data_IF_887672857971
#
_entry.id   IF_887672857971
#
_cell.length_a   1.000
_cell.length_b   1.000
_cell.length_c   1.000
_cell.angle_alpha   90.00
_cell.angle_beta   90.00
_cell.angle_gamma   90.00
#
_symmetry.space_group_name_H-M   'P 1'
#
loop_
_entity.id
_entity.type
_entity.pdbx_description
1 polymer ?
#
# COMPACT_ATOMS: atom_id res chain seq x y z
N UNK A 1 5.91 9.23 -28.47
CA UNK A 1 6.36 8.07 -27.56
C UNK A 1 5.89 8.24 -26.54
N UNK A 2 5.26 7.35 -25.99
CA UNK A 2 4.24 7.40 -24.32
C UNK A 2 5.18 7.69 -23.43
N UNK A 3 4.85 8.01 -22.09
CA UNK A 3 5.72 8.31 -21.12
C UNK A 3 6.21 6.54 -21.05
N UNK A 4 7.15 6.29 -19.69
CA UNK A 4 7.34 5.42 -19.06
C UNK A 4 7.34 5.03 -18.18
N UNK A 5 6.42 4.41 -17.47
CA UNK A 5 6.28 4.31 -15.90
C UNK A 5 6.60 3.06 -15.27
N UNK A 6 7.47 2.98 -14.03
CA UNK A 6 8.43 2.24 -13.72
C UNK A 6 7.18 1.93 -11.95
N UNK A 7 7.02 1.00 -11.73
CA UNK A 7 6.32 0.60 -10.63
C UNK A 7 7.24 -0.59 -9.37
N UNK A 8 6.68 -0.45 -8.46
CA UNK A 8 6.79 -1.69 -7.65
C UNK A 8 6.66 -2.76 -7.52
N UNK A 9 7.42 -3.88 -6.75
CA UNK A 9 6.92 -5.20 -6.54
C UNK A 9 5.63 -4.88 -5.54
N UNK A 10 5.63 -4.27 -4.76
CA UNK A 10 4.20 -4.50 -3.49
C UNK A 10 3.34 -2.80 -3.60
N UNK A 11 2.77 -2.87 -5.03
CA UNK A 11 2.07 -1.57 -4.97
C UNK A 11 0.29 -2.29 -4.87
N UNK A 12 -0.19 -1.03 -4.41
CA UNK A 12 -1.15 -1.01 -3.94
C UNK A 12 -2.25 -0.83 -5.04
N UNK A 13 -3.17 -1.88 -5.43
CA UNK A 13 -4.24 -1.64 -7.10
C UNK A 13 -4.38 -0.62 -7.37
N UNK A 14 -4.62 0.49 -6.43
CA UNK A 14 -5.34 1.86 -6.39
C UNK A 14 -3.64 2.96 -7.12
N UNK A 15 -2.80 2.57 -6.73
CA UNK A 15 -1.45 2.72 -7.31
C UNK A 15 -1.10 2.00 -8.70
N UNK A 16 -1.08 0.93 -8.91
CA UNK A 16 -1.11 0.60 -9.77
C UNK A 16 -1.91 0.56 -11.25
N UNK A 17 -2.42 0.14 -11.08
CA UNK A 17 -4.06 -0.36 -12.28
C UNK A 17 -4.18 1.08 -12.89
N UNK A 18 -4.03 2.02 -12.21
CA UNK A 18 -4.67 2.87 -12.89
C UNK A 18 -3.13 3.55 -14.08
N UNK A 19 -2.00 3.30 -13.85
CA UNK A 19 -0.69 3.47 -14.63
C UNK A 19 -0.58 1.59 -15.66
N UNK A 20 -1.14 1.21 -15.53
CA UNK A 20 -1.22 -0.14 -16.59
C UNK A 20 -2.55 0.07 -17.25
N UNK A 21 -3.48 0.71 -17.04
CA UNK A 21 -4.30 1.04 -17.93
C UNK A 21 -4.78 2.62 -18.83
N UNK A 22 -3.58 3.31 -18.36
CA UNK A 22 -3.37 4.29 -18.19
C UNK A 22 -2.99 4.62 -19.66
N UNK A 23 -2.57 5.79 -20.32
CA UNK A 23 -1.84 6.27 -21.39
C UNK A 23 -0.34 6.21 -21.46
N UNK A 24 0.41 5.05 -20.89
CA UNK A 24 1.62 5.06 -20.91
C UNK A 24 2.02 3.66 -20.81
N UNK A 25 3.34 3.55 -21.54
CA UNK A 25 3.85 1.53 -20.96
C UNK A 25 4.21 1.55 -19.54
N UNK A 26 3.61 0.52 -18.97
CA UNK A 26 3.74 0.78 -17.44
C UNK A 26 5.35 -0.66 -17.39
N UNK A 27 5.93 -0.82 -16.51
CA UNK A 27 6.98 -1.96 -16.25
C UNK A 27 6.96 -2.01 -14.51
N UNK A 28 6.92 -3.41 -14.34
CA UNK A 28 6.96 -3.41 -12.66
C UNK A 28 8.79 -3.90 -12.28
N UNK A 29 9.12 -3.21 -11.60
CA UNK A 29 10.25 -4.19 -10.61
C UNK A 29 10.06 -5.41 -10.18
N UNK A 30 10.99 -6.19 -10.23
CA UNK A 30 10.34 -7.39 -9.43
C UNK A 30 10.90 -7.03 -7.77
N UNK A 31 10.71 -7.65 -7.07
CA UNK A 31 11.27 -7.63 -5.37
C UNK A 31 12.88 -8.74 -5.30
N UNK A 32 13.59 -8.73 -4.88
CA UNK A 32 14.60 -9.61 -4.44
C UNK A 32 14.28 -10.50 -3.43
N UNK A 33 14.95 -11.37 -3.18
CA UNK A 33 14.90 -12.76 -2.29
C UNK A 33 14.33 -12.15 -1.15
N UNK A 34 14.77 -11.11 -0.23
CA UNK A 34 14.59 -10.28 1.02
C UNK A 34 12.74 -9.63 0.66
N UNK A 35 12.56 -9.99 -0.35
CA UNK A 35 11.42 -9.28 -0.68
C UNK A 35 11.13 -7.19 -0.81
N UNK A 36 12.18 -6.92 -0.92
CA UNK A 36 12.70 -5.50 -0.70
C UNK A 36 12.49 -5.19 -2.56
N UNK A 37 12.74 -3.59 -2.96
CA UNK A 37 12.89 -3.64 -4.35
C UNK A 37 14.56 -3.58 -5.04
N UNK A 38 14.35 -4.71 -6.37
CA UNK A 38 15.49 -4.95 -6.72
C UNK A 38 15.99 -3.65 -7.90
N UNK A 39 17.06 -2.77 -6.70
CA UNK A 39 17.43 -1.74 -7.24
C UNK A 39 18.62 -1.78 -8.17
N UNK A 40 19.19 -3.09 -8.48
CA UNK A 40 20.20 -3.53 -9.48
C UNK A 40 19.17 -3.74 -10.73
N UNK A 41 17.70 -4.54 -10.58
CA UNK A 41 17.51 -4.52 -11.87
C UNK A 41 16.59 -3.69 -12.57
N UNK A 42 16.28 -2.21 -11.57
CA UNK A 42 15.33 -1.15 -11.33
C UNK A 42 16.98 -0.14 -12.16
N UNK A 43 18.07 -0.13 -11.66
CA UNK A 43 19.00 0.66 -12.36
C UNK A 43 19.35 0.18 -13.83
N UNK A 44 19.26 -1.21 -14.11
CA UNK A 44 19.29 -2.27 -15.87
C UNK A 44 18.59 -1.36 -16.34
N UNK A 45 16.98 -1.50 -16.17
CA UNK A 45 16.41 -1.07 -16.94
C UNK A 45 15.94 0.05 -17.28
N UNK A 46 16.44 1.01 -16.12
CA UNK A 46 16.58 2.82 -16.48
C UNK A 46 17.56 2.64 -17.35
N UNK A 47 18.57 2.49 -17.51
CA UNK A 47 19.76 2.35 -18.34
C UNK A 47 19.42 2.15 -19.85
N UNK A 48 18.90 0.67 -20.05
CA UNK A 48 18.56 0.05 -21.43
C UNK A 48 17.52 1.25 -21.88
N UNK A 49 15.95 1.22 -21.54
CA UNK A 49 15.25 2.41 -21.71
C UNK A 49 15.85 3.75 -22.16
N UNK A 50 16.36 4.23 -21.28
CA UNK A 50 17.57 5.49 -21.93
C UNK A 50 18.16 5.63 -22.74
N UNK A 51 19.06 4.49 -22.55
CA UNK A 51 19.58 4.08 -24.16
C UNK A 51 18.78 4.22 -25.09
N UNK A 52 18.08 3.56 -25.17
CA UNK A 52 16.97 3.34 -26.84
C UNK A 52 15.97 4.71 -26.81
N UNK A 53 15.82 5.45 -26.08
CA UNK A 53 15.23 6.58 -26.20
C UNK A 53 15.77 8.01 -25.01
N UNK A 54 16.37 8.54 -26.07
CA UNK A 54 17.07 9.84 -25.22
C UNK A 54 15.91 10.93 -24.41
N UNK A 55 14.85 10.74 -25.04
CA UNK A 55 13.76 11.88 -24.82
C UNK A 55 12.47 11.85 -24.52
N UNK A 56 12.25 9.99 -24.32
CA UNK A 56 11.10 9.43 -23.12
C UNK A 56 10.85 10.00 -21.89
N UNK A 57 9.83 10.62 -21.59
CA UNK A 57 9.25 11.33 -20.32
C UNK A 57 9.47 9.40 -19.03
N UNK A 58 10.21 9.51 -18.21
CA UNK A 58 10.24 8.40 -17.10
C UNK A 58 9.53 9.10 -15.75
N UNK A 59 8.84 8.42 -15.30
CA UNK A 59 7.99 8.36 -14.15
C UNK A 59 8.68 6.78 -13.37
N UNK A 60 8.70 7.42 -12.20
CA UNK A 60 9.15 6.23 -11.10
C UNK A 60 7.87 6.18 -10.12
N UNK A 61 7.28 5.43 -9.56
CA UNK A 61 6.04 5.52 -8.86
C UNK A 61 6.00 4.36 -7.78
N UNK A 62 6.59 4.34 -6.91
CA UNK A 62 6.19 3.37 -5.69
C UNK A 62 5.44 3.60 -4.13
N UNK A 63 5.41 2.31 -3.73
CA UNK A 63 4.74 3.01 -2.32
C UNK A 63 5.92 3.13 -1.52
N UNK A 64 5.70 3.88 0.01
CA UNK A 64 6.81 4.02 0.79
C UNK A 64 6.46 2.89 1.64
N UNK A 65 5.50 2.31 1.53
CA UNK A 65 5.21 1.26 2.56
C UNK A 65 4.39 -0.53 1.79
N UNK A 66 4.77 -1.18 2.09
CA UNK A 66 3.74 -2.06 1.43
C UNK A 66 2.47 -2.14 2.47
N UNK A 67 1.56 -1.83 1.82
CA UNK A 67 -0.01 -2.36 2.88
C UNK A 67 0.06 -3.81 2.94
N UNK A 68 0.84 -4.58 2.86
CA UNK A 68 0.87 -6.13 2.85
C UNK A 68 2.19 -6.24 4.42
N UNK A 69 3.26 -6.10 3.71
CA UNK A 69 4.35 -6.85 4.43
C UNK A 69 4.06 -6.02 5.49
N UNK A 70 4.28 -4.50 5.35
CA UNK A 70 4.79 -3.23 6.11
C UNK A 70 6.45 -2.76 5.92
N UNK A 71 6.42 -3.65 4.83
CA UNK A 71 8.20 -2.28 4.11
C UNK A 71 7.87 -1.58 3.87
N UNK A 72 9.21 -0.77 4.41
CA UNK A 72 9.60 0.27 3.73
C UNK A 72 10.28 0.62 2.84
N UNK A 73 10.16 1.35 2.01
CA UNK A 73 11.09 1.91 0.99
C UNK A 73 11.68 2.67 0.93
N UNK A 74 13.19 2.24 0.29
CA UNK A 74 14.58 3.38 0.93
C UNK A 74 14.39 3.98 -0.45
N UNK A 75 13.14 5.31 0.49
CA UNK A 75 13.11 6.65 -0.73
C UNK A 75 14.36 7.39 -1.16
N UNK A 76 15.89 7.45 -0.51
CA UNK A 76 16.75 7.87 -0.63
C UNK A 76 17.11 7.43 -1.55
N UNK A 77 17.68 5.97 -1.57
CA UNK A 77 18.07 5.32 -3.18
C UNK A 77 17.22 5.71 -4.18
N UNK A 78 16.34 5.17 -3.96
CA UNK A 78 14.94 5.59 -5.50
C UNK A 78 14.76 6.81 -5.82
N UNK A 79 14.52 8.24 -5.11
CA UNK A 79 15.34 9.29 -5.43
C UNK A 79 16.31 9.73 -6.36
N UNK A 80 17.43 9.08 -5.40
CA UNK A 80 18.28 9.07 -6.46
C UNK A 80 19.02 8.67 -7.47
N UNK A 81 18.61 7.50 -7.33
CA UNK A 81 18.78 6.53 -9.06
C UNK A 81 17.70 7.12 -9.93
N UNK A 82 16.26 7.90 -9.56
CA UNK A 82 15.74 7.76 -10.78
C UNK A 82 16.18 9.49 -11.66
N UNK A 83 16.61 10.15 -10.29
CA UNK A 83 17.35 11.91 -10.44
C UNK A 83 18.56 11.61 -11.60
N UNK A 84 19.34 10.53 -11.18
CA UNK A 84 20.72 10.18 -11.99
C UNK A 84 20.17 10.04 -13.56
N UNK A 85 18.65 9.28 -13.72
CA UNK A 85 18.09 9.35 -15.22
C UNK A 85 17.04 10.68 -15.22
N UNK A 86 16.75 11.78 -15.38
CA UNK A 86 16.33 12.89 -15.66
C UNK A 86 14.27 12.16 -15.30
N UNK A 87 13.82 11.31 -14.42
CA UNK A 87 13.00 10.50 -14.19
C UNK A 87 12.09 11.51 -13.23
N UNK A 88 10.60 11.33 -13.50
CA UNK A 88 10.05 12.13 -12.39
C UNK A 88 9.80 10.98 -11.08
N UNK A 89 9.28 11.36 -9.99
CA UNK A 89 9.40 10.64 -8.55
C UNK A 89 8.21 10.97 -7.94
N UNK A 90 7.10 9.96 -7.88
CA UNK A 90 5.89 9.75 -7.19
C UNK A 90 5.90 9.15 -6.37
N UNK A 91 4.85 9.22 -5.24
CA UNK A 91 5.36 7.98 -3.95
C UNK A 91 3.79 8.21 -3.48
N UNK A 92 3.54 6.63 -3.33
CA UNK A 92 2.27 6.68 -2.04
C UNK A 92 2.68 6.03 -0.43
N UNK A 93 1.90 7.64 0.22
CA UNK A 93 2.27 7.78 1.84
C UNK A 93 0.77 6.59 2.19
N UNK A 94 0.13 6.19 1.18
CA UNK A 94 -1.71 5.97 2.31
C UNK A 94 -1.21 4.97 3.36
N UNK A 95 -0.35 4.26 3.17
CA UNK A 95 0.22 2.90 4.22
C UNK A 95 1.08 3.32 5.61
N UNK A 96 1.33 4.58 5.69
CA UNK A 96 2.73 5.17 6.28
C UNK A 96 2.21 6.33 7.18
N UNK A 97 1.49 7.51 6.36
CA UNK A 97 0.95 8.96 6.07
C UNK A 97 0.04 8.63 7.86
N UNK A 98 -0.65 7.84 8.33
CA UNK A 98 -1.49 7.88 9.66
C UNK A 98 -0.29 8.03 11.10
N UNK A 99 0.91 7.83 10.08
CA UNK A 99 2.18 7.37 11.55
C UNK A 99 3.10 7.65 11.29
N UNK A 100 3.95 8.02 9.85
CA UNK A 100 4.83 9.10 9.82
C UNK A 100 4.92 10.32 9.66
N UNK A 101 6.22 11.44 9.80
CA UNK A 101 6.03 12.34 9.23
C UNK A 101 6.81 12.37 7.82
N UNK A 102 5.48 13.17 6.64
CA UNK A 102 6.20 13.09 5.48
C UNK A 102 6.96 14.45 5.07
N UNK A 103 8.02 14.53 5.10
CA UNK A 103 8.30 15.84 4.20
C UNK A 103 8.67 16.09 2.71
N UNK A 104 8.04 16.71 2.10
CA UNK A 104 8.24 16.62 0.73
C UNK A 104 9.35 17.55 0.23
N UNK A 105 9.62 18.19 1.19
CA UNK A 105 10.77 19.25 1.44
C UNK A 105 12.13 18.59 2.24
N UNK A 106 12.66 17.81 1.84
CA UNK A 106 13.79 17.84 3.22
C UNK A 106 14.93 18.01 2.74
N UNK A 107 15.38 18.64 3.86
CA UNK A 107 17.31 19.10 3.65
C UNK A 107 17.79 19.31 3.02
N UNK A 108 18.60 19.27 1.96
CA UNK A 108 19.87 18.86 0.85
C UNK A 108 19.35 18.00 -0.24
N UNK A 109 17.94 17.65 -0.48
CA UNK A 109 17.39 17.27 -1.40
C UNK A 109 17.73 15.37 -1.51
N UNK A 110 18.10 15.19 -0.58
CA UNK A 110 18.34 13.64 -0.96
C UNK A 110 17.59 12.34 -0.86
N UNK A 111 16.19 13.04 -0.47
CA UNK A 111 14.91 12.27 -0.83
C UNK A 111 13.76 12.79 -1.26
N UNK A 112 14.15 13.64 -2.56
CA UNK A 112 13.20 14.24 -2.68
C UNK A 112 12.00 13.44 -3.61
N UNK A 113 10.69 13.81 -3.60
CA UNK A 113 10.01 12.67 -4.83
C UNK A 113 9.42 14.90 -5.64
N UNK A 114 8.76 14.44 -6.83
CA UNK A 114 8.08 15.33 -7.41
C UNK A 114 6.62 15.34 -7.17
N UNK A 115 6.07 14.19 -6.21
CA UNK A 115 4.79 14.39 -5.66
C UNK A 115 4.57 13.56 -4.90
N UNK A 116 3.57 13.21 -4.01
CA UNK A 116 2.81 11.98 -3.06
C UNK A 116 1.69 12.15 -2.91
N UNK A 117 0.86 10.86 -2.97
CA UNK A 117 -0.14 10.71 -2.86
C UNK A 117 -0.90 10.15 -0.77
N UNK A 118 -1.97 10.75 -0.61
CA UNK A 118 -1.97 10.53 1.15
C UNK A 118 -3.36 9.99 1.05
N UNK A 119 -3.73 9.38 1.90
CA UNK A 119 -5.19 9.37 2.25
C UNK A 119 -5.56 9.29 3.60
N UNK A 120 -6.18 10.68 3.74
CA UNK A 120 -6.37 11.09 5.28
C UNK A 120 -7.45 9.73 5.92
N UNK A 121 -8.63 9.42 4.89
CA UNK A 121 -9.41 7.96 5.90
C UNK A 121 -8.77 7.53 6.20
N UNK A 122 -7.73 6.73 6.58
CA UNK A 122 -6.92 5.96 7.20
C UNK A 122 -6.43 6.52 8.38
N UNK A 123 -6.49 8.11 8.96
CA UNK A 123 -6.08 8.81 10.21
C UNK A 123 -7.23 8.30 10.91
N UNK A 124 -6.42 8.34 12.38
CA UNK A 124 -7.18 8.74 13.08
C UNK A 124 -8.59 9.50 13.74
N UNK A 125 -9.46 9.21 13.16
CA UNK A 125 -11.04 10.31 12.86
C UNK A 125 -10.41 10.62 11.60
N UNK A 126 -10.32 10.55 10.63
CA UNK A 126 -10.25 10.76 9.46
C UNK A 126 -11.22 10.08 7.84
N UNK A 127 -11.96 9.35 8.56
CA UNK A 127 -13.00 8.59 7.76
C UNK A 127 -14.20 9.44 6.89
N UNK A 128 -14.27 9.78 6.07
CA UNK A 128 -14.99 10.10 5.53
C UNK A 128 -14.68 11.76 4.91
N UNK A 129 -13.05 11.69 4.86
CA UNK A 129 -11.89 13.10 4.50
C UNK A 129 -11.60 12.87 3.19
N UNK A 130 -11.47 13.77 2.45
CA UNK A 130 -11.32 13.71 1.17
C UNK A 130 -9.52 13.54 0.56
N UNK A 131 -9.22 12.21 0.10
CA UNK A 131 -7.66 12.09 -0.60
C UNK A 131 -7.15 13.29 -0.91
N UNK A 132 -5.12 13.43 -0.67
CA UNK A 132 -4.81 14.55 -1.23
C UNK A 132 -3.55 14.26 -2.36
N UNK A 133 -3.38 14.82 -2.60
CA UNK A 133 -2.52 14.84 -3.71
C UNK A 133 -1.47 16.20 -3.84
N UNK A 134 0.06 15.57 -3.26
CA UNK A 134 0.93 17.24 -3.05
C UNK A 134 1.58 17.21 -3.81
N UNK A 135 2.16 18.18 -4.54
CA UNK A 135 2.89 17.99 -6.10
C UNK A 135 3.94 19.26 -5.65
N UNK A 136 5.30 19.15 -5.97
CA UNK A 136 6.47 20.12 -6.15
C UNK A 136 6.49 20.88 -7.35
N UNK A 137 6.18 20.42 -9.00
CA UNK A 137 6.15 21.03 -9.43
C UNK A 137 4.86 21.27 -10.58
N UNK A 138 4.26 22.30 -10.92
CA UNK A 138 3.59 22.15 -11.86
C UNK A 138 3.54 21.84 -12.82
N UNK A 139 1.98 20.71 -12.88
CA UNK A 139 1.57 19.95 -13.90
C UNK A 139 0.13 20.26 -14.27
N UNK A 140 -0.11 20.25 -15.12
CA UNK A 140 -1.16 20.19 -15.99
C UNK A 140 -2.59 19.29 -15.24
N UNK A 141 -3.35 19.90 -15.12
CA UNK A 141 -4.70 19.16 -13.96
C UNK A 141 -5.18 18.10 -14.46
N UNK A 142 -5.28 17.24 -13.45
CA UNK A 142 -5.38 15.86 -13.46
C UNK A 142 -6.84 15.82 -14.40
N UNK A 143 -7.94 16.95 -14.50
CA UNK A 143 -9.03 16.84 -14.96
C UNK A 143 -9.47 18.45 -15.18
N UNK A 144 -9.43 18.88 -16.39
CA UNK A 144 -10.19 19.95 -16.61
C UNK A 144 -11.21 20.59 -16.49
N UNK A 145 -11.80 21.40 -15.82
CA UNK A 145 -13.50 21.48 -15.53
C UNK A 145 -13.76 23.25 -15.32
N UNK A 146 -15.00 23.37 -15.58
CA UNK A 146 -15.16 24.66 -14.53
C UNK A 146 -14.64 24.93 -13.09
N UNK A 147 -14.18 25.91 -13.24
CA UNK A 147 -12.86 26.11 -11.64
C UNK A 147 -11.81 26.05 -12.22
N UNK A 148 -11.19 25.40 -12.90
CA UNK A 148 -10.04 25.08 -12.99
C UNK A 148 -9.23 25.88 -14.01
N UNK A 149 -10.05 26.60 -14.69
CA UNK A 149 -9.52 27.77 -16.12
C UNK A 149 -9.70 29.10 -15.66
N UNK A 150 -8.32 29.68 -15.70
CA UNK A 150 -8.58 31.43 -15.52
C UNK A 150 -8.70 32.10 -17.31
N UNK A 151 -8.65 31.13 -17.87
CA UNK A 151 -9.81 32.13 -18.86
C UNK A 151 -10.37 30.58 -19.95
N UNK A 152 -11.06 31.09 -20.67
CA UNK A 152 -11.69 29.76 -21.90
C UNK A 152 -12.04 30.93 -22.96
N UNK A 153 -11.95 30.31 -24.19
CA UNK A 153 -12.47 30.22 -25.76
C UNK A 153 -13.17 29.75 -25.91
N UNK A 154 -13.48 29.50 -27.48
CA UNK A 154 -13.85 28.26 -28.21
C UNK A 154 -12.39 27.65 -28.66
N UNK A 155 -11.55 28.05 -28.83
CA UNK A 155 -10.55 27.18 -29.20
C UNK A 155 -9.56 26.99 -28.16
N UNK A 156 -9.54 27.68 -27.42
CA UNK A 156 -7.99 28.06 -26.41
C UNK A 156 -8.75 28.29 -24.76
N UNK A 157 -7.84 27.59 -23.85
CA UNK A 157 -8.25 27.73 -22.38
C UNK A 157 -6.55 28.19 -21.78
N UNK A 158 -6.58 29.21 -20.56
CA UNK A 158 -5.77 28.89 -20.13
C UNK A 158 -6.23 28.40 -18.73
N UNK A 159 -5.16 27.63 -17.93
CA UNK A 159 -5.13 27.00 -16.55
C UNK A 159 -5.47 28.36 -15.34
N UNK A 160 -5.89 27.94 -14.43
CA UNK A 160 -5.24 28.49 -13.49
C UNK A 160 -4.08 28.71 -13.12
N UNK A 161 -3.78 29.80 -12.54
CA UNK A 161 -1.95 29.81 -11.79
C UNK A 161 -1.91 28.93 -10.33
N UNK A 162 -2.94 29.17 -9.52
CA UNK A 162 -2.68 28.18 -8.77
C UNK A 162 -3.29 26.76 -8.72
N UNK A 163 -2.49 26.12 -7.77
CA UNK A 163 -2.46 24.57 -8.27
C UNK A 163 -3.64 24.10 -7.44
N UNK A 164 -4.03 25.02 -6.61
CA UNK A 164 -5.09 23.96 -5.80
C UNK A 164 -6.55 24.26 -6.53
N UNK A 165 -7.32 25.53 -7.27
CA UNK A 165 -8.09 25.88 -8.24
C UNK A 165 -7.66 25.17 -9.38
N UNK A 166 -6.75 24.46 -9.67
CA UNK A 166 -6.27 23.89 -10.83
C UNK A 166 -6.75 22.31 -10.86
N UNK A 167 -6.43 22.06 -9.69
CA UNK A 167 -6.81 20.40 -9.49
C UNK A 167 -8.02 20.03 -8.91
N UNK A 168 -9.10 21.51 -8.34
CA UNK A 168 -10.21 21.18 -8.14
C UNK A 168 -11.16 21.42 -9.18
N UNK A 169 -11.71 20.69 -9.68
CA UNK A 169 -12.84 21.30 -10.78
C UNK A 169 -13.96 21.04 -10.09
N UNK A 170 -15.05 21.98 -10.49
CA UNK A 170 -16.24 22.26 -9.93
C UNK A 170 -15.86 22.77 -7.82
N UNK A 171 -17.06 22.70 -7.86
CA UNK A 171 -17.26 22.74 -5.95
C UNK A 171 -16.53 21.30 -5.33
N UNK A 172 -15.82 21.46 -4.38
CA UNK A 172 -14.75 20.89 -4.43
C UNK A 172 -15.67 20.49 -2.65
N UNK A 173 -15.27 18.83 -1.96
CA UNK A 173 -15.88 18.48 -0.89
C UNK A 173 -15.35 19.27 0.36
N UNK A 174 -15.85 20.53 0.50
CA UNK A 174 -15.83 21.16 1.87
C UNK A 174 -15.99 20.60 2.85
N UNK A 175 -16.73 20.06 3.32
CA UNK A 175 -16.66 19.07 4.77
C UNK A 175 -15.40 17.83 4.68
N UNK A 176 -15.03 17.29 3.44
CA UNK A 176 -14.13 16.45 3.23
C UNK A 176 -12.55 16.69 3.87
N UNK A 177 -12.57 17.95 2.95
CA UNK A 177 -11.25 18.93 3.57
C UNK A 177 -11.26 19.18 4.52
N UNK A 178 -12.23 19.51 5.43
CA UNK A 178 -12.18 20.19 6.99
C UNK A 178 -12.13 19.12 7.65
N UNK A 179 -12.41 17.81 7.36
CA UNK A 179 -11.86 16.45 7.95
C UNK A 179 -11.01 16.32 7.77
N UNK A 180 -10.02 16.13 6.41
CA UNK A 180 -8.70 15.91 6.49
C UNK A 180 -7.94 17.16 6.81
N UNK A 181 -8.05 18.27 7.53
CA UNK A 181 -7.49 18.97 8.23
C UNK A 181 -7.16 18.74 9.96
N UNK A 182 -8.60 18.71 10.08
CA UNK A 182 -8.68 17.61 12.00
C UNK A 182 -8.01 16.76 12.15
N UNK A 183 -7.98 15.53 10.61
CA UNK A 183 -7.53 14.32 11.02
C UNK A 183 -5.70 14.83 11.07
N UNK A 184 -5.19 15.36 10.07
CA UNK A 184 -3.86 15.40 10.36
C UNK A 184 -3.65 16.21 11.83
N UNK A 185 -4.48 17.56 12.00
CA UNK A 185 -4.28 17.74 13.67
C UNK A 185 -3.85 16.72 14.75
N UNK A 186 -4.95 15.99 15.07
CA UNK A 186 -5.08 15.21 15.59
C UNK A 186 -3.32 14.57 15.75
N UNK A 187 -3.00 13.98 14.45
CA UNK A 187 -1.96 13.50 14.56
C UNK A 187 -0.77 14.08 14.83
N UNK A 188 -0.78 15.53 14.53
CA UNK A 188 0.55 16.31 14.39
C UNK A 188 0.53 16.45 15.98
N UNK A 189 -1.23 16.49 17.00
CA UNK A 189 -1.23 16.55 18.58
C UNK A 189 -0.55 15.42 19.40
N UNK A 190 -0.73 14.57 18.87
CA UNK A 190 -0.29 12.99 19.06
C UNK A 190 1.16 13.30 19.14
N UNK A 191 1.82 13.56 17.96
CA UNK A 191 3.28 13.70 17.77
C UNK A 191 3.93 12.41 16.84
N UNK A 192 3.86 12.74 15.90
CA UNK A 192 4.20 11.21 14.71
C UNK A 192 5.28 10.76 15.12
N UNK A 193 6.21 11.73 15.75
CA UNK A 193 8.01 10.50 16.52
C UNK A 193 7.42 9.25 17.71
N UNK A 194 6.00 10.41 18.70
CA UNK A 194 5.55 9.26 19.67
C UNK A 194 4.42 8.03 18.87
N UNK A 195 4.13 8.41 17.70
CA UNK A 195 2.75 7.43 17.25
C UNK A 195 3.95 6.30 16.81
N UNK A 196 5.42 6.56 15.96
CA UNK A 196 5.83 5.41 15.59
C UNK A 196 6.72 4.65 16.56
N UNK A 197 6.88 5.45 17.37
CA UNK A 197 7.39 4.86 18.51
C UNK A 197 6.79 3.85 19.53
N UNK A 198 5.66 4.17 19.40
CA UNK A 198 4.59 2.98 20.32
C UNK A 198 4.14 2.63 19.07
N UNK A 199 4.30 2.39 17.90
CA UNK A 199 3.85 0.90 16.87
C UNK A 199 4.70 0.30 16.93
N UNK A 200 6.15 0.38 16.99
CA UNK A 200 7.60 0.14 16.95
C UNK A 200 7.59 -0.76 18.29
N UNK A 201 7.19 -0.44 19.31
CA UNK A 201 7.75 -1.19 19.96
C UNK A 201 5.96 -2.49 19.99
N UNK A 202 4.98 -2.28 19.81
CA UNK A 202 4.10 -3.19 19.54
C UNK A 202 4.52 -4.35 18.79
N UNK A 203 4.70 -4.06 17.62
CA UNK A 203 5.04 -4.54 16.45
C UNK A 203 6.36 -5.05 16.59
N UNK A 204 7.30 -4.90 17.73
CA UNK A 204 8.28 -5.70 17.83
C UNK A 204 8.17 -6.76 19.11
N UNK A 205 7.34 -6.06 19.99
CA UNK A 205 6.59 -7.10 21.08
C UNK A 205 5.74 -8.66 19.96
N UNK A 206 5.11 -8.13 19.29
CA UNK A 206 4.51 -9.23 18.19
C UNK A 206 4.96 -10.12 17.65
N UNK A 207 6.45 -9.67 16.51
CA UNK A 207 6.59 -10.36 15.93
C UNK A 207 7.77 -11.27 16.84
N UNK A 208 8.79 -10.35 17.71
CA UNK A 208 9.33 -11.81 18.19
C UNK A 208 8.85 -12.49 19.06
N UNK A 209 7.38 -12.74 19.83
CA UNK A 209 6.52 -13.57 19.97
C UNK A 209 6.34 -14.35 19.20
N UNK A 210 5.52 -14.20 18.28
CA UNK A 210 5.44 -15.08 16.76
C UNK A 210 6.46 -15.76 16.33
N UNK A 211 7.69 -14.92 16.69
CA UNK A 211 8.80 -15.88 15.73
C UNK A 211 9.36 -17.16 17.20
N UNK A 212 9.37 -16.56 17.74
CA UNK A 212 9.69 -17.85 18.75
C UNK A 212 8.98 -18.80 19.99
N UNK A 213 7.38 -18.49 19.37
CA UNK A 213 6.05 -19.25 20.32
C UNK A 213 5.89 -20.01 18.66
N UNK A 214 5.64 -19.58 17.67
CA UNK A 214 5.13 -20.29 16.61
C UNK A 214 5.40 -20.34 15.20
N UNK A 215 7.06 -20.75 15.69
CA UNK A 215 8.06 -20.42 14.11
C UNK A 215 7.95 -21.61 13.06
N UNK A 216 6.66 -22.30 13.36
CA UNK A 216 6.12 -23.47 11.97
C UNK A 216 4.68 -23.43 11.82
N UNK A 217 3.95 -22.99 12.83
CA UNK A 217 2.86 -22.57 12.33
C UNK A 217 2.12 -21.61 12.41
N UNK A 218 3.01 -20.31 12.30
CA UNK A 218 2.64 -19.31 11.30
C UNK A 218 3.23 -18.82 10.32
N UNK A 219 3.00 -18.44 9.32
CA UNK A 219 3.79 -18.09 8.15
C UNK A 219 3.92 -16.38 8.43
N UNK A 220 4.84 -15.46 8.55
CA UNK A 220 4.57 -14.09 7.88
C UNK A 220 4.88 -13.89 7.19
N UNK A 221 3.94 -13.42 6.02
CA UNK A 221 4.33 -12.88 4.54
C UNK A 221 5.50 -11.49 4.76
N UNK A 222 6.24 -11.83 4.05
CA UNK A 222 7.75 -11.05 3.48
C UNK A 222 8.55 -10.94 4.53
N UNK A 223 9.23 -9.89 4.51
CA UNK A 223 11.09 -10.04 5.19
C UNK A 223 10.67 -10.12 6.59
N UNK A 224 11.15 -10.71 7.15
CA UNK A 224 11.41 -11.08 8.99
C UNK A 224 11.44 -9.99 9.34
N UNK A 225 12.24 -9.04 9.56
CA UNK A 225 12.93 -7.83 9.84
C UNK A 225 12.13 -6.79 10.31
N UNK A 226 11.47 -7.03 12.17
CA UNK A 226 10.71 -5.90 12.25
C UNK A 226 11.42 -4.43 11.97
N UNK A 227 12.26 -4.32 12.33
CA UNK A 227 12.63 -2.51 12.56
C UNK A 227 12.44 -2.21 10.65
N UNK A 228 12.13 -2.87 9.76
CA UNK A 228 12.36 -2.16 8.41
C UNK A 228 10.56 -2.71 8.30
N UNK A 229 9.41 -2.21 8.77
CA UNK A 229 8.70 -2.41 8.83
C UNK A 229 7.63 -1.59 9.64
N UNK A 230 6.41 -0.73 9.06
CA UNK A 230 5.23 -0.41 9.56
C UNK A 230 5.03 -1.29 10.59
N UNK A 231 4.14 -1.37 11.48
CA UNK A 231 2.86 -1.83 12.13
C UNK A 231 1.71 -3.24 11.52
N UNK A 232 2.13 -3.39 10.33
CA UNK A 232 1.33 -4.04 9.52
C UNK A 232 2.01 -5.56 9.79
N UNK A 233 1.14 -6.54 9.94
CA UNK A 233 1.09 -8.38 10.13
C UNK A 233 0.08 -8.89 9.01
N UNK A 234 0.64 -9.01 8.26
CA UNK A 234 0.36 -10.68 7.47
C UNK A 234 0.59 -11.71 7.30
N UNK A 235 0.44 -12.50 8.01
CA UNK A 235 0.34 -13.91 8.31
C UNK A 235 -0.74 -14.90 7.78
N UNK A 236 -0.04 -15.94 7.51
CA UNK A 236 -0.64 -17.66 7.49
C UNK A 236 -0.82 -18.41 8.41
N UNK A 237 -1.78 -19.07 8.82
CA UNK A 237 -1.87 -20.37 9.82
C UNK A 237 -1.51 -21.50 9.47
N UNK A 238 -0.50 -22.59 9.47
CA UNK A 238 -0.17 -23.69 8.90
C UNK A 238 -0.21 -24.54 10.50
N UNK A 239 -2.09 -25.79 10.36
CA UNK A 239 -2.21 -26.33 11.36
C UNK A 239 -2.82 -27.07 11.49
N UNK A 240 -2.92 -28.73 11.24
CA UNK A 240 -1.72 -29.53 11.00
C UNK A 240 -1.86 -29.26 9.09
N UNK A 241 -2.63 -28.33 8.32
CA UNK A 241 -2.68 -28.44 7.03
C UNK A 241 -2.63 -26.77 7.08
N UNK A 242 -2.67 -25.77 5.86
CA UNK A 242 -3.06 -24.68 5.60
C UNK A 242 -4.40 -23.93 5.96
N UNK A 243 -4.63 -23.46 6.77
CA UNK A 243 -5.89 -22.36 7.25
C UNK A 243 -6.35 -21.65 6.01
N UNK A 244 -7.40 -21.73 5.83
CA UNK A 244 -8.00 -20.45 4.70
C UNK A 244 -7.85 -19.30 5.79
N UNK A 245 -7.52 -17.76 4.96
CA UNK A 245 -7.19 -16.76 6.03
C UNK A 245 -8.52 -15.76 6.56
N UNK A 246 -9.70 -16.67 5.41
CA UNK A 246 -10.79 -15.76 6.59
C UNK A 246 -11.39 -16.83 6.98
N UNK A 247 -10.96 -18.02 6.93
CA UNK A 247 -11.24 -18.55 8.26
C UNK A 247 -10.73 -18.16 9.58
N UNK A 248 -9.65 -17.88 9.34
CA UNK A 248 -8.84 -17.76 11.02
C UNK A 248 -9.14 -16.28 11.07
N UNK A 249 -9.92 -15.27 9.96
CA UNK A 249 -10.49 -14.13 10.58
C UNK A 249 -11.49 -14.39 11.36
N UNK A 250 -12.51 -15.41 11.02
CA UNK A 250 -13.56 -15.43 11.72
C UNK A 250 -13.37 -15.89 13.06
N UNK A 251 -12.62 -16.62 13.02
CA UNK A 251 -12.16 -17.33 14.62
C UNK A 251 -11.32 -16.28 15.36
N UNK A 252 -10.74 -15.22 15.06
CA UNK A 252 -10.24 -14.21 16.00
C UNK A 252 -11.56 -13.52 15.71
N UNK A 253 -12.73 -13.43 14.73
CA UNK A 253 -13.61 -11.84 15.50
C UNK A 253 -15.00 -13.02 16.51
N UNK A 254 -15.29 -13.73 15.69
CA UNK A 254 -16.57 -14.46 16.60
C UNK A 254 -16.19 -15.04 18.21
N UNK A 255 -15.06 -15.59 18.45
CA UNK A 255 -15.32 -15.74 19.73
C UNK A 255 -14.12 -15.45 20.82
N UNK A 256 -13.49 -14.55 20.06
CA UNK A 256 -12.34 -13.57 20.54
C UNK A 256 -12.72 -12.10 20.40
N UNK A 257 -13.72 -11.48 19.81
CA UNK A 257 -13.69 -9.91 19.23
C UNK A 257 -12.93 -9.37 18.53
N UNK A 258 -12.03 -10.24 18.11
CA UNK A 258 -10.75 -9.61 17.53
C UNK A 258 -10.69 -9.34 15.99
N UNK A 259 -10.96 -7.90 15.93
CA UNK A 259 -10.95 -7.67 14.37
C UNK A 259 -9.38 -7.80 13.50
N UNK A 260 -9.66 -8.45 12.79
CA UNK A 260 -9.33 -8.58 11.25
C UNK A 260 -9.14 -9.13 10.10
N UNK A 261 -8.36 -8.88 8.76
CA UNK A 261 -8.59 -8.83 7.60
C UNK A 261 -8.44 -9.70 7.06
N UNK A 262 -8.86 -10.60 5.95
CA UNK A 262 -8.48 -11.66 4.79
C UNK A 262 -8.78 -10.94 3.62
N UNK A 263 -7.91 -11.92 3.28
CA UNK A 263 -7.69 -11.51 1.88
C UNK A 263 -6.73 -11.04 1.22
N UNK A 264 -6.23 -10.64 -0.40
CA UNK A 264 -5.27 -10.17 -1.19
C UNK A 264 -4.77 -8.58 -0.65
N UNK A 265 -5.50 -8.02 0.21
CA UNK A 265 -5.06 -6.43 0.32
C UNK A 265 -4.42 -6.02 -0.60
N UNK A 266 -5.58 -5.81 -1.90
CA UNK A 266 -5.66 -4.99 -3.00
C UNK A 266 -4.34 -4.93 -3.42
N UNK A 267 -3.78 -5.94 -3.16
CA UNK A 267 -2.34 -6.49 -3.90
C UNK A 267 -1.77 -7.35 -4.34
N UNK A 268 -2.54 -7.74 -5.67
CA UNK A 268 -2.87 -9.39 -6.33
C UNK A 268 -1.41 -9.84 -6.32
N UNK A 269 -0.79 -9.17 -7.29
CA UNK A 269 0.36 -9.07 -8.04
C UNK A 269 1.74 -10.01 -6.67
N UNK A 270 1.55 -8.81 -5.70
CA UNK A 270 2.38 -9.40 -4.68
C UNK A 270 2.25 -10.61 -3.98
N UNK A 271 0.72 -10.87 -3.97
CA UNK A 271 0.68 -12.42 -3.32
C UNK A 271 0.70 -13.30 -4.29
N UNK A 272 1.29 -13.04 -5.75
CA UNK A 272 1.89 -14.51 -6.39
C UNK A 272 3.09 -14.61 -6.22
N UNK A 273 4.03 -13.46 -6.30
CA UNK A 273 5.73 -13.14 -5.53
C UNK A 273 5.53 -13.91 -4.62
N UNK A 274 4.99 -13.72 -3.05
CA UNK A 274 5.12 -13.90 -1.92
C UNK A 274 4.78 -15.58 -1.82
N UNK A 275 3.87 -16.00 -2.44
CA UNK A 275 4.01 -17.00 -2.95
C UNK A 275 3.91 -18.06 -3.53
N UNK A 276 5.27 -17.70 -4.74
CA UNK A 276 5.91 -18.10 -5.79
C UNK A 276 4.73 -18.91 -6.75
N UNK A 277 3.44 -17.98 -6.99
CA UNK A 277 2.65 -19.28 -7.56
C UNK A 277 3.04 -18.86 -9.26
N UNK A 278 3.37 -20.07 -9.59
CA UNK A 278 3.36 -19.62 -11.08
C UNK A 278 2.75 -19.24 -12.08
N UNK A 279 2.97 -18.60 -13.17
CA UNK A 279 1.79 -18.02 -14.21
C UNK A 279 1.27 -19.11 -14.51
N UNK A 280 1.37 -20.14 -14.89
CA UNK A 280 0.11 -21.14 -15.25
C UNK A 280 -0.77 -21.32 -14.31
N UNK A 281 -0.69 -21.49 -13.38
CA UNK A 281 -1.30 -22.42 -11.95
C UNK A 281 -2.11 -20.56 -11.69
N UNK A 282 -1.46 -19.44 -12.07
CA UNK A 282 -2.49 -18.09 -11.64
C UNK A 282 -3.47 -18.06 -12.72
N UNK A 283 -3.22 -18.67 -13.96
CA UNK A 283 -4.27 -18.32 -15.51
C UNK A 283 -5.49 -19.24 -14.69
N UNK A 284 -5.05 -20.65 -14.16
CA UNK A 284 -5.97 -21.57 -13.71
C UNK A 284 -6.75 -20.95 -12.02
N UNK A 285 -5.97 -20.07 -11.57
CA UNK A 285 -6.71 -19.90 -10.25
C UNK A 285 -7.83 -18.69 -10.85
N UNK A 286 -7.34 -18.06 -11.83
CA UNK A 286 -8.14 -16.37 -12.64
C UNK A 286 -9.21 -16.99 -13.29
N UNK A 287 -8.97 -18.26 -13.96
CA UNK A 287 -10.21 -18.61 -14.53
C UNK A 287 -11.92 -19.12 -13.64
N UNK A 288 -11.34 -20.14 -12.29
CA UNK A 288 -11.72 -20.32 -11.10
C UNK A 288 -12.14 -19.71 -10.29
N UNK A 289 -11.88 -18.23 -10.48
CA UNK A 289 -11.87 -16.85 -9.33
C UNK A 289 -13.41 -16.42 -9.98
N UNK A 290 -13.00 -16.23 -11.53
CA UNK A 290 -14.00 -15.30 -12.32
C UNK A 290 -14.93 -16.02 -12.97
N UNK A 291 -15.24 -17.62 -12.96
CA UNK A 291 -15.84 -18.19 -13.85
C UNK A 291 -15.33 -18.39 -14.93
N UNK A 292 -16.44 -18.74 -15.79
CA UNK A 292 -16.28 -18.25 -17.17
C UNK A 292 -16.86 -16.77 -17.38
N UNK A 293 -16.34 -15.98 -17.81
CA UNK A 293 -16.81 -14.61 -18.35
C UNK A 293 -18.14 -14.85 -19.45
N UNK A 294 -18.95 -16.08 -19.41
CA UNK A 294 -19.82 -16.67 -20.19
C UNK A 294 -20.94 -17.03 -20.11
N UNK A 295 -21.45 -16.33 -18.47
CA UNK A 295 -22.68 -16.67 -17.86
C UNK A 295 -22.54 -16.63 -16.42
N UNK A 296 -23.99 -15.52 -16.02
CA UNK A 296 -24.41 -15.23 -14.43
C UNK A 296 -24.18 -16.76 -13.91
N UNK A 297 -24.24 -17.85 -14.31
CA UNK A 297 -24.72 -19.81 -14.26
C UNK A 297 -24.01 -19.68 -13.44
N UNK A 298 -22.71 -19.96 -13.67
CA UNK A 298 -21.30 -20.48 -13.22
C UNK A 298 -20.81 -18.98 -11.92
N UNK A 299 -21.00 -18.88 -10.88
CA UNK A 299 -20.51 -17.87 -9.68
C UNK A 299 -19.13 -18.90 -9.54
N UNK A 300 -17.93 -17.80 -9.68
CA UNK A 300 -16.47 -18.23 -9.48
C UNK A 300 -16.27 -18.91 -8.40
N UNK A 301 -15.16 -19.63 -8.06
CA UNK A 301 -14.89 -20.33 -6.77
C UNK A 301 -13.92 -19.66 -5.99
N UNK A 302 -14.48 -18.45 -5.46
CA UNK A 302 -13.75 -17.82 -4.41
C UNK A 302 -12.89 -17.89 -3.25
N UNK A 303 -13.04 -19.32 -2.93
CA UNK A 303 -12.24 -20.26 -1.80
C UNK A 303 -11.14 -20.94 -2.16
N UNK A 304 -10.58 -20.63 -3.61
CA UNK A 304 -9.44 -20.50 -3.91
C UNK A 304 -8.30 -19.37 -4.29
N UNK A 305 -8.81 -18.01 -3.72
CA UNK A 305 -8.40 -16.72 -3.68
C UNK A 305 -7.19 -16.87 -2.55
N UNK A 306 -6.19 -16.77 -3.16
CA UNK A 306 -4.80 -16.31 -2.33
C UNK A 306 -4.77 -15.54 -1.54
N UNK A 307 -4.40 -15.50 -0.63
CA UNK A 307 -4.64 -14.25 0.83
C UNK A 307 -4.04 -14.83 1.74
N UNK A 308 -4.20 -13.59 2.78
CA UNK A 308 -3.98 -13.82 4.10
C UNK A 308 -4.36 -12.90 5.21
N UNK A 309 -4.68 -13.59 6.73
CA UNK A 309 -5.23 -12.69 7.51
C UNK A 309 -4.11 -10.98 8.19
N UNK A 310 -4.52 -10.56 8.02
CA UNK A 310 -3.72 -8.88 8.58
C UNK A 310 -4.55 -8.57 9.74
N UNK A 311 -3.45 -7.96 10.68
CA UNK A 311 -3.33 -7.37 11.63
C UNK A 311 -2.51 -6.29 11.71
N UNK A 312 -3.16 -5.25 12.13
CA UNK A 312 -2.28 -3.65 12.61
C UNK A 312 -1.99 -3.52 13.86
N UNK A 313 -0.47 -3.13 14.33
CA UNK A 313 -0.48 -3.04 15.36
C UNK A 313 -0.12 -1.09 15.88
N UNK A 314 -1.54 -0.94 16.23
CA UNK A 314 -2.40 0.71 15.81
C UNK A 314 -1.95 1.10 17.03
N UNK A 315 -1.41 2.42 16.53
CA UNK A 315 -0.99 3.40 18.14
C UNK A 315 -1.99 3.63 19.07
N UNK A 316 -3.02 3.42 18.81
CA UNK A 316 -4.20 3.30 19.96
C UNK A 316 -4.96 1.86 20.80
N UNK A 317 -3.89 0.98 20.41
CA UNK A 317 -3.91 0.12 21.00
C UNK A 317 -2.65 0.00 22.17
N UNK A 318 -3.00 -1.01 22.90
CA UNK A 318 -1.88 -0.90 24.47
C UNK A 318 -1.41 -2.75 24.57
N UNK A 319 -0.42 -2.58 25.81
CA UNK A 319 -0.23 -4.12 25.71
C UNK A 319 -1.16 -5.16 26.34
N UNK A 320 -1.80 -4.75 26.64
CA UNK A 320 -3.13 -5.99 26.82
C UNK A 320 -3.59 -5.84 25.55
N UNK A 321 -3.78 -5.71 24.79
CA UNK A 321 -4.48 -5.76 23.64
C UNK A 321 -3.62 -6.51 23.00
N UNK A 322 -2.17 -6.24 22.54
CA UNK A 322 -1.08 -7.38 22.80
C UNK A 322 -1.45 -8.32 23.07
N UNK A 323 -1.14 -9.21 24.30
CA UNK A 323 -1.61 -9.83 24.80
C UNK A 323 -2.48 -10.75 24.78
N UNK A 324 -4.04 -10.29 24.31
CA UNK A 324 -5.08 -10.87 24.21
C UNK A 324 -5.08 -11.48 22.67
N UNK A 325 -4.18 -10.10 22.01
CA UNK A 325 -4.20 -11.07 20.72
C UNK A 325 -3.58 -12.32 20.66
N UNK A 326 -2.31 -12.32 21.08
CA UNK A 326 -1.32 -14.00 21.78
C UNK A 326 -2.20 -14.75 22.19
N UNK A 327 -2.59 -14.40 23.09
CA UNK A 327 -3.36 -15.51 24.27
C UNK A 327 -4.43 -16.30 23.33
N UNK A 328 -5.21 -15.52 22.62
CA UNK A 328 -6.30 -15.80 21.63
C UNK A 328 -5.52 -17.36 20.16
N UNK A 329 -4.39 -16.53 19.41
CA UNK A 329 -3.49 -17.46 19.00
C UNK A 329 -3.53 -18.36 19.75
N UNK A 330 -2.78 -18.68 20.87
CA UNK A 330 -2.22 -19.60 21.78
C UNK A 330 -3.62 -20.74 21.75
N UNK A 331 -4.49 -19.84 21.90
CA UNK A 331 -6.16 -20.77 22.35
C UNK A 331 -6.20 -21.91 21.07
N UNK A 332 -5.69 -23.31 21.62
CA UNK A 332 -6.57 -24.22 20.84
C UNK A 332 -7.41 -23.87 20.43
N UNK A 333 -8.09 -23.49 19.18
CA UNK A 333 -9.10 -23.04 18.58
C UNK A 333 -10.19 -24.50 19.27
N UNK A 334 -11.60 -23.92 20.10
CA UNK A 334 -12.05 -24.78 20.75
C UNK A 334 -12.88 -26.08 19.98
N UNK A 335 -11.91 -27.15 20.34
CA UNK A 335 -12.82 -28.63 19.90
C UNK A 335 -13.29 -29.11 21.28
N UNK A 336 -13.58 -28.19 22.86
CA UNK A 336 -14.21 -28.59 23.62
C UNK A 336 -15.18 -27.74 24.04
N UNK A 337 -16.18 -26.85 22.83
CA UNK A 337 -17.05 -26.33 23.47
C UNK A 337 -18.41 -27.15 22.91
N UNK A 338 -18.31 -28.13 21.96
CA UNK A 338 -19.50 -28.81 21.44
C UNK A 338 -19.42 -30.38 22.57
N UNK A 339 -19.06 -30.69 23.23
CA UNK A 339 -19.54 -31.58 24.34
C UNK A 339 -20.78 -31.04 25.24
N UNK A 340 -21.73 -30.69 25.00
CA UNK A 340 -22.65 -30.39 25.29
C UNK A 340 -23.71 -31.43 25.00
#
# INVERSE_FOLDING_TARGET
MLPLVFVGAYEHHSHELSWRDGLCDCLRIPSTKDHELDMKEFEKLLKEHRAASKNRLFIGSFSDCSNVTGMRSDIKAISKLLRAYGALFFIDHAASDPCTRIDCNPKGNEDCFDGCYVSPHKFLGGEGSSGSLMLRKRLPPTFGGGGTVKFATQDFHAYADNLYERETAGTPGVLQIMQTAMAFEVKDALGPERIEKKEHELREDLFDWLKKTHPKEVFILGNKTAAKRHPIVSFNVIAPHPLHPRFVTILLSDPFGIQTRAGCSCAGPLGQDLFQIRSELMELLVLGITGTQASDEEPGIYSVKPGWCRINMHYTLNKLDVWYFKEALRSKTPCNCFRG
#
